data_IF_768018184790
#
_entry.id   IF_768018184790
#
_cell.length_a   1.000
_cell.length_b   1.000
_cell.length_c   1.000
_cell.angle_alpha   90.00
_cell.angle_beta   90.00
_cell.angle_gamma   90.00
#
_symmetry.space_group_name_H-M   'P 1'
#
loop_
_entity.id
_entity.type
_entity.pdbx_description
1 polymer ?
#
# COMPACT_ATOMS: atom_id res chain seq x y z
N UNK A 1 5.93 2.09 -9.66
CA UNK A 1 5.36 1.08 -8.00
C UNK A 1 3.80 0.72 -8.67
N UNK A 2 3.92 -0.72 -8.00
CA UNK A 2 2.53 -1.41 -7.92
C UNK A 2 1.80 -0.93 -7.02
N UNK A 3 0.40 -0.75 -7.16
CA UNK A 3 -0.41 -0.94 -6.20
C UNK A 3 -0.73 -2.18 -5.97
N UNK A 4 -0.76 -2.52 -4.42
CA UNK A 4 -1.36 -3.90 -3.95
C UNK A 4 -3.02 -3.59 -3.70
N UNK A 5 -3.63 -4.32 -3.96
CA UNK A 5 -5.03 -4.58 -3.71
C UNK A 5 -5.03 -5.82 -3.11
N UNK A 6 -5.73 -6.14 -1.65
CA UNK A 6 -6.35 -7.44 -0.83
C UNK A 6 -6.98 -7.52 -0.94
N UNK A 7 -7.32 -8.81 -1.25
CA UNK A 7 -9.06 -9.11 -0.94
C UNK A 7 -8.94 -10.30 -0.35
N UNK A 8 -10.00 -10.46 0.82
CA UNK A 8 -9.73 -11.07 1.79
C UNK A 8 -11.26 -11.91 1.96
N UNK A 9 -11.27 -13.07 1.91
CA UNK A 9 -12.27 -13.91 2.06
C UNK A 9 -12.61 -14.62 3.42
N UNK A 10 -14.06 -14.43 3.63
CA UNK A 10 -14.08 -15.25 4.67
C UNK A 10 -13.82 -16.53 5.36
N UNK A 11 -12.87 -16.91 5.32
CA UNK A 11 -12.82 -18.31 5.86
C UNK A 11 -10.59 -18.67 5.86
N UNK A 12 -10.32 -17.34 6.09
CA UNK A 12 -8.70 -17.61 6.19
C UNK A 12 -8.08 -17.79 4.78
N UNK A 13 -8.19 -17.25 3.73
CA UNK A 13 -7.98 -17.39 2.70
C UNK A 13 -7.82 -16.06 1.88
N UNK A 14 -6.38 -15.62 1.94
CA UNK A 14 -5.83 -14.20 1.73
C UNK A 14 -5.82 -14.39 0.31
N UNK A 15 -6.53 -13.54 -0.52
CA UNK A 15 -5.81 -13.48 -2.28
C UNK A 15 -4.96 -11.99 -2.26
N UNK A 16 -4.32 -11.85 -3.22
CA UNK A 16 -3.23 -10.63 -2.68
C UNK A 16 -3.04 -10.70 -4.27
N UNK A 17 -3.49 -9.47 -4.92
CA UNK A 17 -3.17 -9.27 -6.26
C UNK A 17 -2.45 -7.88 -6.10
N UNK A 18 -0.96 -8.34 -6.79
CA UNK A 18 0.74 -7.47 -6.70
C UNK A 18 0.62 -7.27 -8.38
N UNK A 19 0.47 -6.28 -8.36
CA UNK A 19 1.68 -5.90 -9.86
C UNK A 19 2.11 -4.40 -9.68
N UNK A 20 3.64 -4.70 -10.24
CA UNK A 20 5.12 -4.01 -10.07
C UNK A 20 4.75 -2.60 -10.47
N UNK A 21 3.74 -2.76 -12.26
CA UNK A 21 3.88 -1.61 -13.07
C UNK A 21 2.10 -1.59 -13.63
N UNK A 22 1.57 -0.48 -13.19
CA UNK A 22 0.12 -0.38 -13.97
C UNK A 22 0.88 0.72 -15.01
N UNK A 23 1.39 0.37 -16.61
CA UNK A 23 1.75 1.24 -17.46
C UNK A 23 0.65 2.12 -17.68
N UNK A 24 -0.30 1.73 -17.85
CA UNK A 24 -1.95 2.16 -18.07
C UNK A 24 -3.09 1.70 -17.36
N UNK A 25 -3.53 2.91 -16.12
CA UNK A 25 -4.69 2.38 -15.53
C UNK A 25 -5.79 1.90 -16.21
N UNK A 26 -5.98 2.01 -17.52
CA UNK A 26 -7.15 1.60 -18.50
C UNK A 26 -7.20 -0.17 -18.11
N UNK A 27 -6.10 -0.53 -17.94
CA UNK A 27 -6.47 -2.27 -17.67
C UNK A 27 -6.55 -2.90 -16.15
N UNK A 28 -6.81 -1.96 -15.20
CA UNK A 28 -6.80 -2.16 -13.78
C UNK A 28 -8.44 -3.17 -13.90
N UNK A 29 -9.40 -2.69 -14.34
CA UNK A 29 -10.65 -3.54 -14.44
C UNK A 29 -10.36 -5.01 -14.71
N UNK A 30 -9.34 -5.20 -16.19
CA UNK A 30 -9.52 -6.27 -16.20
C UNK A 30 -8.51 -7.24 -15.72
N UNK A 31 -7.95 -6.74 -15.31
CA UNK A 31 -6.89 -7.36 -14.20
C UNK A 31 -7.57 -7.61 -13.06
N UNK A 32 -8.35 -6.74 -13.02
CA UNK A 32 -9.40 -7.09 -11.33
C UNK A 32 -9.86 -8.57 -12.23
N UNK A 33 -10.84 -8.16 -12.81
CA UNK A 33 -11.70 -9.21 -13.31
C UNK A 33 -11.16 -10.14 -13.29
N UNK A 34 -9.75 -10.70 -14.44
CA UNK A 34 -8.79 -11.75 -14.53
C UNK A 34 -9.03 -12.50 -13.22
N UNK A 35 -7.77 -12.05 -12.44
CA UNK A 35 -8.08 -12.32 -11.20
C UNK A 35 -9.14 -12.87 -10.37
N UNK A 36 -10.12 -12.33 -10.34
CA UNK A 36 -11.81 -12.81 -9.56
C UNK A 36 -11.61 -14.10 -10.57
N UNK A 37 -11.56 -14.29 -11.90
CA UNK A 37 -11.93 -15.26 -12.13
C UNK A 37 -10.98 -16.52 -12.28
N UNK A 38 -9.42 -16.20 -12.30
CA UNK A 38 -7.96 -17.26 -12.34
C UNK A 38 -8.56 -17.61 -10.67
N UNK A 39 -9.15 -17.20 -9.89
CA UNK A 39 -9.25 -17.36 -8.13
C UNK A 39 -10.91 -17.79 -8.12
N UNK A 40 -11.22 -17.78 -8.92
CA UNK A 40 -12.96 -18.66 -8.24
C UNK A 40 -13.96 -18.12 -7.85
N UNK A 41 -13.29 -16.30 -7.60
CA UNK A 41 -13.90 -15.42 -6.38
C UNK A 41 -15.01 -14.62 -7.09
N UNK A 42 -15.95 -14.43 -6.41
CA UNK A 42 -17.28 -13.44 -6.23
C UNK A 42 -17.04 -12.06 -4.98
N UNK A 43 -17.58 -11.16 -5.97
CA UNK A 43 -17.26 -9.84 -5.45
C UNK A 43 -18.12 -10.23 -4.17
N UNK A 44 -19.47 -10.74 -3.45
CA UNK A 44 -20.03 -11.39 -2.79
C UNK A 44 -19.33 -12.15 -1.50
N UNK A 45 -18.18 -12.87 -2.01
CA UNK A 45 -17.31 -12.95 -1.06
C UNK A 45 -16.10 -12.24 -0.14
N UNK A 46 -16.25 -11.09 -0.57
CA UNK A 46 -15.25 -10.57 -0.40
C UNK A 46 -15.40 -9.37 0.96
N UNK A 47 -15.02 -9.28 2.40
CA UNK A 47 -14.93 -8.64 3.51
C UNK A 47 -14.61 -7.47 3.49
N UNK A 48 -13.53 -6.76 2.57
CA UNK A 48 -12.95 -5.87 2.58
C UNK A 48 -12.09 -5.73 1.34
N UNK A 49 -11.94 -4.58 0.83
CA UNK A 49 -10.48 -4.30 -0.20
C UNK A 49 -9.69 -3.75 0.75
N UNK A 50 -8.48 -4.23 0.56
CA UNK A 50 -6.88 -3.19 1.21
C UNK A 50 -6.50 -2.71 0.31
N UNK A 51 -6.31 -1.28 0.29
CA UNK A 51 -5.45 -0.77 -0.93
C UNK A 51 -4.21 -0.02 -0.43
N UNK A 52 -3.37 0.16 -1.18
CA UNK A 52 -2.29 1.17 -0.53
C UNK A 52 -2.21 2.27 -1.44
N UNK A 53 -2.28 3.19 -0.55
CA UNK A 53 -2.38 4.26 -0.75
C UNK A 53 -0.74 5.42 -1.25
N UNK A 54 0.24 5.12 -1.01
CA UNK A 54 1.48 5.44 -1.63
C UNK A 54 2.33 5.18 -0.08
N UNK A 55 2.82 6.39 -0.54
CA UNK A 55 3.68 7.09 -1.43
C UNK A 55 4.31 6.77 -2.65
N UNK A 56 3.63 7.32 -4.43
CA UNK A 56 4.04 6.08 -5.00
C UNK A 56 3.53 7.20 -6.42
N UNK A 57 3.44 6.35 -7.46
CA UNK A 57 2.83 7.07 -8.90
C UNK A 57 1.63 7.64 -9.01
N UNK A 58 1.35 8.91 -8.86
CA UNK A 58 0.04 9.61 -8.84
C UNK A 58 -1.09 9.10 -9.52
N UNK A 59 -1.06 8.89 -11.02
CA UNK A 59 -2.23 8.92 -11.81
C UNK A 59 -2.21 7.29 -11.87
N UNK A 60 -1.56 6.70 -11.45
CA UNK A 60 -1.98 4.75 -11.11
C UNK A 60 -2.40 4.87 -9.92
N UNK A 61 -2.24 4.94 -8.62
CA UNK A 61 -2.65 4.90 -7.38
C UNK A 61 -4.43 5.87 -7.38
N UNK A 62 -4.59 7.07 -7.97
CA UNK A 62 -5.72 7.78 -8.11
C UNK A 62 -6.93 7.10 -8.93
N UNK A 63 -6.55 6.37 -9.62
CA UNK A 63 -7.23 5.67 -10.62
C UNK A 63 -7.72 4.43 -10.01
N UNK A 64 -6.91 3.52 -9.60
CA UNK A 64 -7.50 2.04 -8.98
C UNK A 64 -8.06 2.63 -7.43
N UNK A 65 -7.87 3.83 -6.99
CA UNK A 65 -8.51 4.06 -5.57
C UNK A 65 -10.29 4.70 -5.88
N UNK A 66 -9.91 5.32 -7.12
CA UNK A 66 -11.60 5.91 -7.71
C UNK A 66 -12.27 4.17 -8.22
N UNK A 67 -11.64 3.73 -8.75
CA UNK A 67 -12.27 2.23 -9.66
C UNK A 67 -12.45 1.73 -8.13
N UNK A 68 -11.76 0.98 -6.99
CA UNK A 68 -12.27 0.30 -6.09
C UNK A 68 -13.52 0.88 -5.38
N UNK A 69 -13.36 2.19 -4.97
CA UNK A 69 -13.94 2.97 -4.47
C UNK A 69 -15.51 2.85 -5.14
N UNK A 70 -15.90 2.93 -6.35
CA UNK A 70 -16.77 2.51 -7.14
C UNK A 70 -17.37 1.36 -7.11
N UNK A 71 -16.91 0.57 -7.42
CA UNK A 71 -16.97 -1.35 -7.15
C UNK A 71 -17.79 -1.07 -5.76
N UNK A 72 -16.78 -0.68 -4.29
CA UNK A 72 -17.36 -0.90 -2.97
C UNK A 72 -18.38 -0.23 -2.74
N UNK A 73 -18.68 0.70 -3.34
CA UNK A 73 -19.52 1.59 -2.87
C UNK A 73 -21.19 0.91 -3.92
N UNK A 74 -21.21 0.17 -5.12
CA UNK A 74 -22.40 -0.56 -5.36
C UNK A 74 -22.21 -1.97 -4.86
N UNK A 75 -21.22 -2.51 -4.41
CA UNK A 75 -21.13 -3.99 -3.81
C UNK A 75 -21.59 -3.56 -2.02
N UNK A 76 -21.29 -2.59 -1.61
CA UNK A 76 -21.06 -2.36 -0.23
C UNK A 76 -20.03 -3.16 0.87
N UNK A 77 -19.08 -2.98 -0.14
CA UNK A 77 -17.71 -3.33 0.14
C UNK A 77 -16.87 -2.46 1.04
N UNK A 78 -16.63 -2.63 2.63
CA UNK A 78 -15.67 -1.73 2.97
C UNK A 78 -14.11 -1.73 2.20
N UNK A 79 -13.72 -0.81 2.21
CA UNK A 79 -12.41 -0.36 2.04
C UNK A 79 -11.05 0.53 2.68
N UNK A 80 -10.19 -0.79 2.64
CA UNK A 80 -9.57 -0.50 4.16
C UNK A 80 -8.16 0.15 3.33
N UNK A 81 -7.28 1.33 3.98
CA UNK A 81 -6.15 2.42 3.18
C UNK A 81 -5.52 2.09 3.87
N UNK A 82 -4.06 1.91 3.12
CA UNK A 82 -2.60 1.96 4.24
C UNK A 82 -1.24 2.15 3.41
N UNK A 83 -0.57 2.86 3.73
CA UNK A 83 0.74 2.81 2.81
C UNK A 83 1.85 2.39 3.30
N UNK A 84 2.59 2.49 1.99
CA UNK A 84 4.17 1.92 2.43
C UNK A 84 5.15 2.00 3.54
N UNK A 85 5.09 3.05 4.30
CA UNK A 85 5.57 2.93 5.16
C UNK A 85 5.64 1.92 6.75
N UNK A 86 3.87 1.65 6.65
CA UNK A 86 3.46 0.70 7.47
C UNK A 86 4.01 -0.85 6.94
N UNK A 87 4.41 -0.90 5.94
CA UNK A 87 4.59 -2.30 5.18
C UNK A 87 6.01 -2.18 5.17
N UNK A 88 6.86 -1.37 4.90
CA UNK A 88 8.51 -1.64 5.23
C UNK A 88 8.63 -1.70 6.70
N UNK A 89 7.92 -1.14 7.62
CA UNK A 89 7.88 -1.30 9.66
C UNK A 89 7.87 -2.39 9.55
N UNK A 90 6.73 -3.23 8.62
CA UNK A 90 6.50 -4.91 9.38
C UNK A 90 8.41 -5.84 8.78
N UNK A 91 8.90 -5.25 7.73
CA UNK A 91 9.83 -5.80 7.44
C UNK A 91 11.05 -5.60 7.99
N UNK A 92 11.51 -4.57 8.64
CA UNK A 92 12.26 -4.18 9.72
C UNK A 92 12.49 -4.43 11.12
N UNK A 93 13.77 -4.96 12.02
CA UNK A 93 13.55 -5.10 12.81
C UNK A 93 13.66 -3.57 13.56
N UNK A 94 13.06 -2.97 14.41
CA UNK A 94 12.73 -1.94 14.68
C UNK A 94 14.10 -1.30 16.05
N UNK A 95 14.79 -2.54 16.15
CA UNK A 95 16.05 -2.29 17.19
C UNK A 95 17.21 -1.85 16.33
N UNK A 96 16.99 -1.89 15.08
CA UNK A 96 18.84 -1.46 14.35
C UNK A 96 18.57 -0.25 13.91
N UNK A 97 17.10 0.53 13.32
CA UNK A 97 17.07 1.99 12.90
C UNK A 97 16.38 2.58 13.19
N UNK A 98 16.66 3.87 13.02
CA UNK A 98 16.07 4.82 13.37
C UNK A 98 14.64 5.87 12.29
N UNK A 99 15.35 5.64 10.94
CA UNK A 99 14.47 6.09 9.66
C UNK A 99 14.14 5.29 8.83
N UNK A 100 13.15 5.17 7.96
CA UNK A 100 13.16 4.69 6.88
C UNK A 100 12.96 5.33 5.41
N UNK A 101 13.74 5.03 4.22
CA UNK A 101 13.86 5.94 3.84
C UNK A 101 13.65 4.67 2.15
N UNK A 102 12.52 5.33 1.80
CA UNK A 102 12.05 4.65 0.19
C UNK A 102 11.96 5.60 -0.97
N UNK A 103 12.96 5.19 -2.09
CA UNK A 103 12.66 5.41 -3.15
C UNK A 103 11.87 5.93 -4.18
N UNK A 104 11.05 6.43 -4.63
CA UNK A 104 10.11 6.85 -5.43
C UNK A 104 10.29 7.75 -6.59
N UNK A 105 10.69 7.42 -7.67
CA UNK A 105 10.83 8.30 -8.83
C UNK A 105 12.46 9.12 -8.78
N UNK A 106 13.06 9.02 -7.84
CA UNK A 106 14.65 9.17 -8.02
C UNK A 106 14.48 10.46 -6.33
N UNK A 107 13.47 10.38 -5.96
CA UNK A 107 13.59 11.35 -4.44
C UNK A 107 13.27 9.96 -3.80
N UNK A 108 13.46 10.82 -2.57
CA UNK A 108 13.22 9.41 -0.98
C UNK A 108 12.81 10.46 -0.10
N UNK A 109 11.37 9.31 0.33
CA UNK A 109 10.48 9.47 0.99
C UNK A 109 11.26 9.20 1.97
N UNK A 110 10.90 10.02 3.74
CA UNK A 110 12.05 9.80 4.95
C UNK A 110 10.50 9.75 5.77
N UNK A 111 10.85 8.46 6.52
CA UNK A 111 9.70 8.79 7.84
C UNK A 111 10.48 8.35 9.01
N UNK A 112 10.84 8.87 10.13
CA UNK A 112 10.90 8.15 11.42
C UNK A 112 10.54 6.89 11.62
N UNK A 113 10.95 5.51 12.05
CA UNK A 113 10.57 4.17 12.38
C UNK A 113 9.73 4.23 13.44
N UNK A 114 9.51 4.90 14.85
CA UNK A 114 8.20 5.16 15.66
C UNK A 114 7.21 5.57 15.25
N UNK A 115 7.17 6.17 14.22
CA UNK A 115 5.72 6.70 13.48
C UNK A 115 5.18 6.21 12.27
N UNK A 116 5.88 5.37 11.73
CA UNK A 116 5.94 4.31 10.51
C UNK A 116 4.28 3.80 10.57
N UNK A 117 3.81 3.77 11.59
CA UNK A 117 2.14 2.78 12.23
C UNK A 117 1.48 3.87 11.84
N UNK A 118 1.62 5.10 12.52
CA UNK A 118 0.82 6.30 12.37
C UNK A 118 0.69 6.78 10.56
N UNK A 119 -1.04 6.56 10.03
CA UNK A 119 -1.10 7.14 8.59
C UNK A 119 -0.95 7.98 8.35
N UNK A 120 -1.80 9.46 9.47
CA UNK A 120 -1.27 10.71 9.85
C UNK A 120 -0.13 11.20 9.68
N UNK A 121 0.88 10.53 10.24
CA UNK A 121 2.20 11.13 10.34
C UNK A 121 3.14 11.72 9.44
N UNK A 122 3.84 12.71 9.41
CA UNK A 122 4.74 13.52 8.32
C UNK A 122 5.63 13.14 8.01
N UNK A 123 6.18 12.73 6.39
CA UNK A 123 7.21 12.75 6.22
C UNK A 123 8.01 13.61 5.51
N UNK A 124 8.97 13.40 5.28
CA UNK A 124 9.97 14.16 4.23
C UNK A 124 10.44 13.88 3.08
N UNK A 125 10.40 14.48 1.87
CA UNK A 125 11.20 14.50 0.74
C UNK A 125 12.82 14.45 0.61
N UNK A 126 13.27 14.41 0.18
CA UNK A 126 14.36 15.10 -0.50
C UNK A 126 14.72 13.87 -1.99
N UNK A 127 15.74 15.05 -2.44
CA UNK A 127 16.27 14.68 -4.01
C UNK A 127 17.75 13.92 -3.74
N UNK A 128 18.20 13.66 -2.49
CA UNK A 128 19.34 13.21 -2.30
C UNK A 128 19.77 12.62 -0.91
N UNK A 129 19.61 11.62 -0.68
CA UNK A 129 19.89 10.96 0.87
C UNK A 129 21.53 11.35 1.61
N UNK A 130 21.51 11.81 2.68
CA UNK A 130 22.49 12.52 3.23
C UNK A 130 23.20 10.79 3.52
N UNK A 131 24.52 10.86 2.60
CA UNK A 131 25.67 9.30 3.45
C UNK A 131 25.71 8.90 4.28
N UNK A 132 25.22 9.61 5.45
CA UNK A 132 26.34 9.19 6.89
C UNK A 132 25.11 8.98 7.95
N UNK A 133 24.37 8.03 7.98
CA UNK A 133 23.21 7.42 9.16
C UNK A 133 23.46 5.95 8.32
N UNK A 134 24.08 5.33 10.04
CA UNK A 134 24.28 3.91 9.71
C UNK A 134 22.61 3.58 10.13
N UNK A 135 21.91 4.37 10.52
CA UNK A 135 20.67 4.52 11.28
C UNK A 135 19.78 4.52 10.29
N UNK A 136 20.02 4.39 9.00
CA UNK A 136 18.74 5.01 7.91
C UNK A 136 18.62 3.52 7.05
N UNK A 137 17.22 2.54 7.09
CA UNK A 137 17.38 1.54 6.14
C UNK A 137 16.61 2.46 5.29
N UNK A 138 17.68 2.21 4.00
CA UNK A 138 16.94 2.46 2.50
C UNK A 138 16.71 1.43 1.90
N UNK A 139 15.11 1.52 1.07
CA UNK A 139 14.54 0.64 0.08
C UNK A 139 14.51 1.39 -1.22
N UNK A 140 15.15 0.91 -2.09
CA UNK A 140 15.16 1.21 -3.81
C UNK A 140 13.87 0.80 -4.74
N UNK A 141 13.18 -0.04 -3.70
CA UNK A 141 12.17 -0.93 -3.71
C UNK A 141 11.08 -1.40 -2.71
N UNK A 142 9.69 -1.11 -2.92
CA UNK A 142 9.07 -1.97 -1.95
C UNK A 142 9.32 -3.46 -2.32
N UNK A 143 9.36 -4.14 -1.06
CA UNK A 143 9.43 -5.22 -1.00
C UNK A 143 7.86 -6.10 -1.21
N UNK A 144 8.40 -7.28 -1.67
CA UNK A 144 6.86 -7.93 -2.13
C UNK A 144 6.51 -8.40 -0.75
N UNK A 145 5.20 -7.67 -1.00
CA UNK A 145 3.82 -7.73 -0.13
C UNK A 145 3.62 -9.27 0.29
N UNK A 146 3.62 -9.46 1.26
CA UNK A 146 3.43 -11.04 1.73
C UNK A 146 1.93 -10.84 2.78
N UNK A 147 1.33 -12.09 2.84
CA UNK A 147 0.32 -12.28 3.43
C UNK A 147 0.83 -12.23 4.89
N UNK A 148 1.79 -12.29 5.56
CA UNK A 148 2.31 -11.26 7.29
C UNK A 148 2.21 -10.32 7.30
N UNK A 149 2.59 -9.17 5.95
CA UNK A 149 2.87 -8.16 6.43
C UNK A 149 1.48 -6.85 6.24
N UNK A 150 0.45 -8.17 5.69
CA UNK A 150 -0.78 -7.37 5.59
C UNK A 150 -1.83 -7.73 6.58
N UNK A 151 -1.16 -8.82 7.29
CA UNK A 151 -2.09 -9.51 8.85
C UNK A 151 -1.31 -8.69 9.64
N UNK A 152 -0.06 -7.92 9.93
CA UNK A 152 0.59 -7.12 11.06
C UNK A 152 -0.50 -5.60 10.30
N UNK A 153 -0.90 -5.71 9.23
CA UNK A 153 -1.56 -4.36 9.02
C UNK A 153 -2.68 -4.47 10.17
N UNK A 154 -3.98 -5.24 9.50
CA UNK A 154 -5.00 -5.42 10.32
C UNK A 154 -4.82 -6.20 11.95
N UNK A 155 -4.42 -6.72 12.13
CA UNK A 155 -4.02 -7.37 13.66
C UNK A 155 -3.82 -6.06 14.55
N UNK A 156 -2.98 -5.17 13.94
CA UNK A 156 -2.47 -4.07 14.14
C UNK A 156 -3.53 -2.73 14.12
N UNK A 157 -4.57 -2.85 13.58
CA UNK A 157 -5.78 -2.13 13.16
C UNK A 157 -4.73 -0.39 12.66
N UNK A 158 -3.67 -0.80 11.85
CA UNK A 158 -3.45 0.25 11.35
C UNK A 158 -3.89 0.90 10.01
N UNK A 159 -4.82 0.70 9.52
CA UNK A 159 -5.48 0.95 8.34
C UNK A 159 -6.58 2.42 8.75
N UNK A 160 -6.63 3.05 7.47
CA UNK A 160 -8.51 3.66 7.36
C UNK A 160 -8.84 3.49 6.54
N UNK A 161 -10.69 3.39 7.18
CA UNK A 161 -11.52 3.58 6.36
C UNK A 161 -12.56 4.09 6.01
N UNK A 162 -12.17 5.67 6.41
CA UNK A 162 -12.42 7.19 6.40
C UNK A 162 -11.52 8.02 5.68
N UNK A 163 -12.09 9.00 4.85
CA UNK A 163 -11.19 9.89 4.40
C UNK A 163 -9.53 9.48 3.43
N UNK A 164 -10.11 8.58 2.01
CA UNK A 164 -8.92 7.13 1.72
C UNK A 164 -8.64 8.47 0.16
N UNK A 165 -7.48 9.11 0.39
CA UNK A 165 -6.87 9.49 -0.47
C UNK A 165 -5.17 9.37 -0.69
N UNK A 166 -4.79 9.36 -1.70
CA UNK A 166 -3.36 9.08 -2.09
C UNK A 166 -2.57 9.75 -1.53
N UNK A 167 -1.43 9.46 -0.89
CA UNK A 167 -0.33 9.92 -0.60
C UNK A 167 0.53 10.68 -1.48
N UNK A 168 0.70 11.90 -1.57
CA UNK A 168 1.38 12.90 -2.46
C UNK A 168 2.30 13.22 -1.45
N UNK A 169 3.46 13.98 -2.60
CA UNK A 169 4.29 15.42 -2.28
C UNK A 169 3.20 16.39 -1.69
N UNK A 170 3.33 17.06 -0.86
CA UNK A 170 2.98 18.50 -0.56
C UNK A 170 3.23 19.41 -1.21
N UNK A 171 3.11 19.44 -2.60
CA UNK A 171 3.23 20.59 -3.14
C UNK A 171 3.50 21.98 -3.14
#
# INVERSE_FOLDING_TARGET
>A
MGSLILIVKENNSDFSLVKDKFSNSENFINILLDFFKQNNLKLEDLNFFMINLGPGGFVGLRNILSSIKSIALVKKIKVLGFNNFQILKSTINDQDYETVALEVNNRFYIKDIKICDDYYSKFTVQNVLEKNSDKIVKFSKLPKYTSKNLQYILDNKLFIDSKLFPIYENI
#
